data_IF_937016478433
#
_entry.id   IF_937016478433
#
_cell.length_a   1.000
_cell.length_b   1.000
_cell.length_c   1.000
_cell.angle_alpha   90.00
_cell.angle_beta   90.00
_cell.angle_gamma   90.00
#
_symmetry.space_group_name_H-M   'P 1'
#
loop_
_entity.id
_entity.type
_entity.pdbx_description
1 polymer ?
#
# COMPACT_ATOMS: atom_id res chain seq x y z
N UNK A 1 5.68 -17.06 17.53
CA UNK A 1 6.10 -17.23 16.26
C UNK A 1 7.37 -16.61 16.86
N UNK A 2 8.29 -17.09 15.74
CA UNK A 2 9.68 -16.75 15.66
C UNK A 2 10.09 -16.01 15.33
N UNK A 3 9.44 -14.17 15.32
CA UNK A 3 9.83 -13.52 14.89
C UNK A 3 8.90 -12.45 14.36
N UNK A 4 8.99 -11.35 13.23
CA UNK A 4 8.03 -10.17 12.66
C UNK A 4 7.32 -11.39 11.09
N UNK A 5 6.16 -10.71 11.05
CA UNK A 5 5.58 -11.17 9.82
C UNK A 5 5.72 -10.40 8.64
N UNK A 6 6.30 -10.88 7.76
CA UNK A 6 6.34 -10.27 6.37
C UNK A 6 5.24 -10.03 5.51
N UNK A 7 4.19 -11.44 5.58
CA UNK A 7 2.93 -11.40 4.81
C UNK A 7 1.87 -11.05 5.46
N UNK A 8 0.94 -10.36 4.70
CA UNK A 8 -0.39 -10.24 5.28
C UNK A 8 -1.81 -10.83 3.83
N UNK A 9 -1.87 -12.25 4.33
CA UNK A 9 -3.55 -12.68 3.89
C UNK A 9 -4.66 -11.26 3.30
N UNK A 10 -5.40 -11.91 2.48
CA UNK A 10 -5.90 -10.60 2.00
C UNK A 10 -7.03 -10.64 2.39
N UNK A 11 -7.99 -11.79 2.97
CA UNK A 11 -9.41 -11.52 4.10
C UNK A 11 -8.41 -11.31 5.05
N UNK A 12 -7.78 -10.84 5.71
CA UNK A 12 -7.41 -10.10 7.01
C UNK A 12 -6.60 -8.57 6.45
N UNK A 13 -7.01 -7.97 5.70
CA UNK A 13 -6.47 -7.07 5.33
C UNK A 13 -7.42 -5.61 5.74
N UNK A 14 -7.68 -4.71 6.46
CA UNK A 14 -8.57 -3.86 6.91
C UNK A 14 -9.39 -3.54 5.43
N UNK A 15 -10.72 -3.25 6.13
CA UNK A 15 -11.83 -3.73 5.15
C UNK A 15 -12.09 -2.17 4.52
N UNK A 16 -11.85 -1.21 5.32
CA UNK A 16 -11.77 0.41 4.70
C UNK A 16 -10.61 0.76 3.25
N UNK A 17 -9.83 -0.29 2.94
CA UNK A 17 -8.82 -1.06 1.70
C UNK A 17 -9.66 -0.94 1.01
N UNK A 18 -10.92 -1.76 1.07
CA UNK A 18 -12.19 -1.83 -0.06
C UNK A 18 -11.71 -3.23 -1.46
N UNK A 19 -11.02 -4.14 -0.83
CA UNK A 19 -10.24 -4.74 -1.64
C UNK A 19 -11.25 -5.98 -1.91
N UNK A 20 -11.37 -6.23 -3.18
CA UNK A 20 -12.00 -7.32 -3.34
C UNK A 20 -11.54 -9.03 -3.05
N UNK A 21 -12.28 -9.81 -2.91
CA UNK A 21 -11.95 -11.08 -2.15
C UNK A 21 -11.55 -12.00 -3.12
N UNK A 22 -11.15 -11.92 -4.38
CA UNK A 22 -10.72 -12.76 -5.97
C UNK A 22 -9.63 -11.99 -6.36
N UNK A 23 -9.20 -11.10 -6.27
CA UNK A 23 -8.28 -10.96 -6.39
C UNK A 23 -7.11 -10.72 -6.33
N UNK A 24 -6.76 -12.20 -5.45
CA UNK A 24 -5.18 -12.75 -5.23
C UNK A 24 -5.21 -13.00 -3.71
N UNK A 25 -4.58 -14.07 -3.19
CA UNK A 25 -4.17 -14.58 -1.71
C UNK A 25 -3.53 -13.40 -0.66
N UNK A 26 -2.85 -12.82 -1.23
CA UNK A 26 -2.45 -11.97 -0.29
C UNK A 26 -2.58 -9.98 -0.51
N UNK A 27 -2.78 -9.25 0.36
CA UNK A 27 -2.90 -7.83 0.28
C UNK A 27 -1.57 -7.50 0.57
N UNK A 28 -1.22 -5.81 0.16
CA UNK A 28 -0.18 -5.15 0.65
C UNK A 28 0.29 -4.93 1.97
N UNK A 29 1.24 -5.55 2.55
CA UNK A 29 1.69 -5.45 3.73
C UNK A 29 2.17 -3.99 4.19
N UNK A 30 1.78 -2.77 4.67
CA UNK A 30 2.37 -1.61 4.49
C UNK A 30 3.42 -2.00 5.66
N UNK A 31 4.72 -1.12 4.75
CA UNK A 31 6.18 -1.23 5.01
C UNK A 31 5.81 0.08 6.61
N UNK A 32 7.22 -0.27 7.70
CA UNK A 32 7.07 0.02 8.84
C UNK A 32 7.06 1.80 8.43
N UNK A 33 6.09 2.64 9.15
CA UNK A 33 6.35 4.25 8.74
C UNK A 33 5.65 4.77 9.47
N UNK A 34 5.22 6.25 9.85
CA UNK A 34 3.85 7.06 10.51
C UNK A 34 2.68 6.62 11.02
N UNK A 35 2.15 5.97 10.02
CA UNK A 35 0.72 5.46 10.37
C UNK A 35 0.72 3.62 10.96
N UNK A 36 -0.24 3.36 11.67
CA UNK A 36 -0.23 2.27 12.16
C UNK A 36 -1.01 0.95 11.26
N UNK A 37 -0.68 -0.06 10.83
CA UNK A 37 -1.11 -1.03 9.54
C UNK A 37 -2.42 -0.81 9.33
N UNK A 38 -3.62 -0.27 10.71
CA UNK A 38 -5.07 -0.96 10.36
C UNK A 38 -5.25 0.68 10.13
N UNK A 39 -4.90 1.73 10.29
CA UNK A 39 -5.54 3.35 10.30
C UNK A 39 -4.45 4.25 9.07
N UNK A 40 -3.50 3.38 8.51
CA UNK A 40 -2.98 3.58 6.89
C UNK A 40 -3.42 2.98 5.59
N UNK A 41 -3.19 3.93 4.83
CA UNK A 41 -3.57 3.50 3.51
C UNK A 41 -2.21 3.85 2.63
N UNK A 42 -1.63 2.00 2.48
CA UNK A 42 -0.62 2.18 0.88
C UNK A 42 -0.86 2.42 -0.20
N UNK A 43 0.41 3.08 -0.44
CA UNK A 43 0.69 4.60 -2.03
C UNK A 43 0.21 3.29 -2.88
N UNK A 44 0.60 1.83 -2.98
CA UNK A 44 -0.22 0.81 -3.95
C UNK A 44 -1.49 0.82 -4.03
N UNK A 45 -2.41 0.71 -2.83
CA UNK A 45 -3.74 1.35 -2.90
C UNK A 45 -4.03 2.34 -3.10
N UNK A 46 -3.70 3.39 -2.83
CA UNK A 46 -4.20 4.74 -3.40
C UNK A 46 -3.93 4.83 -4.59
N UNK A 47 -2.78 4.23 -4.99
CA UNK A 47 -2.60 4.72 -6.61
C UNK A 47 -3.29 3.64 -7.97
N UNK A 48 -3.79 2.59 -7.45
CA UNK A 48 -4.50 1.57 -8.20
C UNK A 48 -5.64 1.39 -7.90
N UNK A 49 -5.77 1.22 -6.76
CA UNK A 49 -7.83 0.72 -6.06
C UNK A 49 -8.38 2.41 -6.14
N UNK A 50 -7.91 3.07 -5.98
CA UNK A 50 -8.42 5.05 -5.60
C UNK A 50 -8.53 5.67 -7.25
N UNK A 51 -7.19 5.86 -6.89
CA UNK A 51 -7.10 6.77 -8.53
C UNK A 51 -6.80 6.40 -9.67
N UNK A 52 -6.82 4.83 -9.54
CA UNK A 52 -7.33 3.66 -11.13
C UNK A 52 -6.11 4.52 -11.83
N UNK A 53 -4.90 4.75 -11.68
CA UNK A 53 -3.50 5.54 -12.58
C UNK A 53 -2.77 4.06 -12.93
N UNK A 54 -2.87 3.31 -12.41
CA UNK A 54 -2.45 1.63 -12.01
C UNK A 54 -3.30 0.83 -12.48
N UNK A 55 -3.23 -0.13 -13.37
CA UNK A 55 -3.74 -1.46 -13.26
C UNK A 55 -3.29 -2.76 -12.35
N UNK A 56 -2.07 -2.79 -12.39
CA UNK A 56 -1.25 -3.39 -11.97
C UNK A 56 -0.15 -2.90 -10.84
N UNK A 57 0.24 -4.33 -10.05
CA UNK A 57 1.27 -3.73 -9.07
C UNK A 57 2.92 -3.05 -9.42
N UNK A 58 3.50 -3.67 -10.78
CA UNK A 58 4.32 -3.10 -11.32
C UNK A 58 4.35 -1.82 -11.74
N UNK A 59 3.39 -1.63 -12.55
CA UNK A 59 3.17 0.00 -13.06
C UNK A 59 3.39 0.88 -11.60
N UNK A 60 2.20 0.34 -10.43
CA UNK A 60 2.41 1.31 -9.30
C UNK A 60 4.48 1.44 -8.99
N UNK A 61 5.18 0.44 -9.10
CA UNK A 61 6.45 0.43 -8.89
C UNK A 61 7.55 1.36 -10.18
N UNK A 62 6.84 1.29 -11.26
CA UNK A 62 7.32 2.53 -12.19
C UNK A 62 6.80 3.91 -11.96
N UNK A 63 5.75 3.97 -11.69
CA UNK A 63 5.23 5.45 -11.12
C UNK A 63 6.12 6.05 -9.86
N UNK A 64 6.24 5.14 -8.78
CA UNK A 64 6.96 5.01 -7.63
C UNK A 64 8.01 5.78 -8.02
N UNK A 65 8.80 4.79 -9.08
CA UNK A 65 9.98 5.16 -9.21
C UNK A 65 10.74 6.20 -9.92
N UNK A 66 9.81 6.70 -10.58
CA UNK A 66 9.99 8.39 -11.05
C UNK A 66 10.01 9.10 -10.27
N UNK A 67 10.05 9.43 -8.93
CA UNK A 67 10.22 10.44 -7.79
C UNK A 67 9.06 11.34 -8.01
N UNK A 68 8.03 11.16 -8.89
CA UNK A 68 7.38 11.89 -8.81
C UNK A 68 5.83 12.31 -7.79
N UNK A 69 5.88 11.28 -6.96
CA UNK A 69 5.14 10.99 -5.73
C UNK A 69 5.67 11.87 -4.44
N UNK A 70 5.33 12.83 -4.11
CA UNK A 70 5.54 13.14 -2.74
C UNK A 70 4.15 12.99 -1.44
N UNK A 71 4.77 12.77 -0.08
CA UNK A 71 3.86 12.76 1.02
C UNK A 71 4.72 13.51 1.86
N UNK A 72 3.41 14.46 2.28
CA UNK A 72 4.32 15.31 3.24
C UNK A 72 4.98 16.09 2.84
N UNK A 73 5.63 16.46 1.45
CA UNK A 73 6.32 17.72 0.42
C UNK A 73 7.59 16.44 0.55
N UNK A 74 7.90 15.20 0.57
CA UNK A 74 8.93 14.32 0.58
C UNK A 74 8.85 13.37 -0.12
N UNK A 75 9.81 12.95 -1.46
CA UNK A 75 9.53 11.88 -2.58
C UNK A 75 9.50 10.81 -1.90
N UNK A 76 9.05 10.13 -1.89
CA UNK A 76 8.52 8.21 -1.16
C UNK A 76 8.76 7.54 -2.70
N UNK A 77 9.29 6.85 -2.46
CA UNK A 77 9.75 5.64 -3.38
C UNK A 77 9.78 3.99 -2.65
N UNK A 78 8.67 3.91 -2.23
CA UNK A 78 7.86 2.75 -1.33
C UNK A 78 6.85 2.52 -1.66
N UNK A 79 6.68 1.75 -3.09
CA UNK A 79 4.85 1.08 -2.67
C UNK A 79 4.27 0.84 -1.40
N UNK A 80 4.42 0.32 -0.70
CA UNK A 80 3.88 0.30 0.19
C UNK A 80 4.10 1.03 1.59
N UNK A 81 4.57 2.09 1.35
CA UNK A 81 4.83 3.26 2.30
C UNK A 81 3.28 3.25 3.26
N UNK A 82 3.28 4.05 4.14
CA UNK A 82 1.75 3.67 4.42
C UNK A 82 1.57 5.36 5.11
N UNK A 83 1.00 6.11 3.61
CA UNK A 83 0.54 7.01 3.89
C UNK A 83 -0.93 7.01 5.01
N UNK A 84 -1.28 8.02 5.69
CA UNK A 84 -2.45 7.99 6.52
C UNK A 84 -2.77 9.46 7.03
N UNK A 85 -4.07 9.17 8.01
CA UNK A 85 -4.53 10.60 8.74
C UNK A 85 -3.22 11.56 8.91
N UNK A 86 -3.41 12.87 8.83
CA UNK A 86 -2.28 13.43 9.32
C UNK A 86 -1.98 13.45 11.08
#
# INVERSE_FOLDING_TARGET
ARGPKKHLKRLNAPKSWMLDKLGGVYAPRPSTGPHKLRECLPLVIFLRNRLKYALTNCEVTKIVMQRLIKVDGKVRTDPNYPAGFM
#
